data_IF_285093639757
#
_entry.id   IF_285093639757
#
_cell.length_a   1.000
_cell.length_b   1.000
_cell.length_c   1.000
_cell.angle_alpha   90.00
_cell.angle_beta   90.00
_cell.angle_gamma   90.00
#
_symmetry.space_group_name_H-M   'P 1'
#
loop_
_entity.id
_entity.type
_entity.pdbx_description
1 polymer ?
#
# COMPACT_ATOMS: atom_id res chain seq x y z
N UNK A 1 -66.11 -24.43 26.41
CA UNK A 1 -66.17 -24.26 24.72
C UNK A 1 -64.15 -22.88 25.01
N UNK A 2 -64.13 -22.33 26.34
CA UNK A 2 -62.90 -21.19 25.75
C UNK A 2 -61.50 -21.97 25.82
N UNK A 3 -61.01 -23.21 26.77
CA UNK A 3 -60.10 -23.79 26.46
C UNK A 3 -60.31 -24.96 25.53
N UNK A 4 -60.72 -25.15 24.37
CA UNK A 4 -60.81 -25.71 22.47
C UNK A 4 -60.02 -24.85 22.10
N UNK A 5 -60.83 -23.61 22.27
CA UNK A 5 -60.58 -22.37 21.35
C UNK A 5 -58.64 -21.91 21.77
N UNK A 6 -58.69 -22.12 22.84
CA UNK A 6 -57.50 -21.86 22.78
C UNK A 6 -56.23 -22.90 22.44
N UNK A 7 -56.39 -23.83 22.67
CA UNK A 7 -55.97 -25.12 22.08
C UNK A 7 -55.82 -24.93 20.34
N UNK A 8 -56.72 -24.65 19.58
CA UNK A 8 -56.93 -24.09 18.21
C UNK A 8 -56.15 -23.05 17.70
N UNK A 9 -56.32 -22.16 18.60
CA UNK A 9 -54.99 -21.04 18.28
C UNK A 9 -53.67 -21.39 18.79
N UNK A 10 -53.26 -22.30 19.40
CA UNK A 10 -52.02 -22.45 20.15
C UNK A 10 -51.55 -23.17 18.43
N UNK A 11 -52.28 -24.12 18.05
CA UNK A 11 -52.08 -25.18 17.16
C UNK A 11 -51.68 -24.70 15.58
N UNK A 12 -52.19 -23.69 15.45
CA UNK A 12 -52.46 -22.73 14.04
C UNK A 12 -50.55 -21.94 14.64
N UNK A 13 -49.88 -21.78 15.06
CA UNK A 13 -48.82 -21.37 15.24
C UNK A 13 -47.79 -21.89 15.20
N UNK A 14 -48.23 -23.03 15.55
CA UNK A 14 -46.66 -24.57 15.09
C UNK A 14 -46.47 -24.18 13.42
N UNK A 15 -47.27 -24.11 12.30
CA UNK A 15 -47.47 -24.55 11.22
C UNK A 15 -46.39 -23.63 10.28
N UNK A 16 -46.15 -22.07 10.76
CA UNK A 16 -45.89 -21.46 10.08
C UNK A 16 -44.38 -20.99 9.67
N UNK A 17 -43.43 -22.29 9.81
CA UNK A 17 -42.36 -21.73 9.73
C UNK A 17 -41.95 -23.16 8.10
N UNK A 18 -42.64 -22.88 7.21
CA UNK A 18 -41.97 -23.56 6.12
C UNK A 18 -40.55 -22.82 5.83
N UNK A 19 -39.86 -23.30 5.96
CA UNK A 19 -38.25 -23.21 5.33
C UNK A 19 -38.36 -23.38 3.56
N UNK A 20 -38.60 -22.45 2.89
CA UNK A 20 -38.45 -22.73 1.77
C UNK A 20 -37.13 -23.05 0.97
N UNK A 21 -36.96 -24.42 0.90
CA UNK A 21 -36.01 -25.18 0.11
C UNK A 21 -35.49 -24.96 -1.01
N UNK A 22 -34.35 -23.69 -1.53
CA UNK A 22 -33.97 -23.72 -2.74
C UNK A 22 -33.11 -24.49 -3.16
N UNK A 23 -33.49 -25.94 -4.23
CA UNK A 23 -32.46 -26.73 -4.73
C UNK A 23 -31.62 -25.85 -6.14
N UNK A 24 -30.46 -26.23 -6.28
CA UNK A 24 -29.91 -25.59 -7.29
C UNK A 24 -30.34 -26.57 -8.23
N UNK A 25 -30.96 -26.29 -9.34
CA UNK A 25 -31.77 -26.74 -10.46
C UNK A 25 -30.49 -27.12 -11.46
N UNK A 26 -30.02 -26.26 -11.66
CA UNK A 26 -28.64 -26.53 -12.79
C UNK A 26 -27.71 -25.29 -12.85
N UNK A 27 -26.28 -25.42 -13.11
CA UNK A 27 -25.55 -24.08 -13.34
C UNK A 27 -24.63 -24.42 -14.03
N UNK A 28 -24.88 -23.69 -15.19
CA UNK A 28 -23.95 -23.74 -16.91
C UNK A 28 -23.35 -22.41 -16.61
N UNK A 29 -22.02 -22.42 -16.68
CA UNK A 29 -21.05 -21.79 -16.41
C UNK A 29 -19.85 -21.92 -17.64
N UNK A 30 -19.24 -21.08 -18.14
CA UNK A 30 -18.21 -21.41 -19.27
C UNK A 30 -17.36 -20.11 -19.04
N UNK A 31 -16.13 -20.44 -19.35
CA UNK A 31 -15.45 -19.35 -18.96
C UNK A 31 -14.90 -18.87 -20.51
N UNK A 32 -15.12 -17.06 -20.44
CA UNK A 32 -14.74 -16.32 -21.77
C UNK A 32 -13.62 -16.05 -21.53
N UNK A 33 -12.05 -16.61 -22.32
CA UNK A 33 -10.93 -16.12 -21.94
C UNK A 33 -11.07 -14.67 -23.09
N UNK A 34 -10.23 -13.67 -21.91
CA UNK A 34 -9.80 -12.32 -22.47
C UNK A 34 -8.47 -12.25 -23.66
N UNK A 35 -8.76 -12.38 -24.89
CA UNK A 35 -7.36 -13.53 -25.24
C UNK A 35 -7.60 -12.39 -26.71
N UNK A 36 -6.65 -12.14 -27.70
CA UNK A 36 -6.69 -11.42 -28.60
C UNK A 36 -7.97 -11.92 -29.94
N UNK A 37 -8.08 -12.82 -29.46
CA UNK A 37 -9.97 -13.35 -30.46
C UNK A 37 -10.76 -12.29 -30.14
N UNK A 38 -11.08 -11.41 -29.38
CA UNK A 38 -11.54 -10.81 -29.10
C UNK A 38 -11.54 -9.76 -30.16
N UNK A 39 -10.06 -9.07 -30.74
CA UNK A 39 -9.73 -7.84 -31.24
C UNK A 39 -10.48 -7.92 -32.78
N UNK A 40 -10.91 -9.17 -33.23
CA UNK A 40 -11.53 -8.81 -34.42
C UNK A 40 -12.72 -8.32 -34.34
N UNK A 41 -13.58 -8.56 -32.90
CA UNK A 41 -15.02 -8.24 -32.68
C UNK A 41 -15.05 -6.50 -33.11
N UNK A 42 -13.83 -6.04 -32.31
CA UNK A 42 -14.42 -4.55 -32.05
C UNK A 42 -14.10 -3.36 -33.61
N UNK A 43 -15.74 -3.16 -33.21
CA UNK A 43 -16.03 -1.81 -34.08
C UNK A 43 -14.89 -0.77 -34.79
N UNK A 44 -14.86 -0.55 -36.29
CA UNK A 44 -13.28 0.40 -36.18
C UNK A 44 -13.72 1.66 -35.79
N UNK A 45 -14.70 2.18 -35.70
CA UNK A 45 -15.01 3.67 -34.64
C UNK A 45 -14.15 3.38 -33.45
N UNK A 46 -14.21 2.02 -32.46
CA UNK A 46 -14.43 1.94 -31.58
C UNK A 46 -12.68 1.65 -31.06
N UNK A 47 -12.08 1.19 -32.39
CA UNK A 47 -10.93 0.71 -32.54
C UNK A 47 -9.84 2.04 -32.87
N UNK A 48 -10.62 2.88 -33.68
CA UNK A 48 -9.70 4.12 -34.13
C UNK A 48 -9.53 5.15 -32.77
N UNK A 49 -11.09 5.40 -31.93
CA UNK A 49 -10.97 6.19 -30.75
C UNK A 49 -9.78 5.83 -29.73
N UNK A 50 -9.83 4.21 -29.30
CA UNK A 50 -8.91 3.62 -28.69
C UNK A 50 -7.11 3.69 -29.26
N UNK A 51 -6.92 3.76 -30.28
CA UNK A 51 -5.79 4.12 -30.92
C UNK A 51 -5.22 5.37 -31.06
N UNK A 52 -6.30 6.66 -31.24
CA UNK A 52 -5.75 7.79 -30.78
C UNK A 52 -5.57 7.90 -29.20
N UNK A 53 -6.12 7.86 -28.39
CA UNK A 53 -5.66 7.64 -26.95
C UNK A 53 -4.42 7.01 -26.72
N UNK A 54 -4.66 5.71 -27.11
CA UNK A 54 -3.39 4.57 -26.75
C UNK A 54 -2.00 5.36 -27.16
N UNK A 55 -1.80 6.03 -28.63
CA UNK A 55 -0.97 6.54 -28.94
C UNK A 55 -0.33 7.93 -27.85
N UNK A 56 -1.12 8.79 -27.62
CA UNK A 56 -0.45 9.53 -26.45
C UNK A 56 -0.24 9.41 -25.43
N UNK A 57 -1.03 8.82 -24.87
CA UNK A 57 -0.51 7.42 -23.96
C UNK A 57 0.95 7.00 -23.74
N UNK A 58 1.08 5.68 -24.84
CA UNK A 58 2.13 5.28 -24.69
C UNK A 58 3.39 6.05 -25.30
N UNK A 59 3.41 7.55 -25.48
CA UNK A 59 4.68 8.45 -25.75
C UNK A 59 4.83 8.74 -24.41
N UNK A 60 4.67 9.27 -23.45
CA UNK A 60 4.31 9.10 -22.04
C UNK A 60 4.86 8.13 -21.16
N UNK A 61 4.02 7.08 -21.44
CA UNK A 61 4.56 6.02 -20.54
C UNK A 61 5.77 5.49 -21.31
N UNK A 62 6.11 5.06 -22.10
CA UNK A 62 7.55 4.71 -22.83
C UNK A 62 8.65 5.88 -22.47
N UNK A 63 8.73 6.59 -22.01
CA UNK A 63 9.49 8.02 -21.85
C UNK A 63 10.52 7.73 -20.70
N UNK A 64 11.87 6.87 -21.31
CA UNK A 64 12.68 6.65 -20.26
C UNK A 64 13.51 7.50 -19.50
N UNK A 65 12.88 7.25 -18.53
CA UNK A 65 12.95 8.25 -17.48
C UNK A 65 14.86 8.20 -16.02
N UNK A 66 15.14 7.06 -15.91
CA UNK A 66 16.46 6.67 -15.40
C UNK A 66 16.49 5.26 -15.89
N UNK A 67 17.39 4.38 -14.64
CA UNK A 67 18.22 3.46 -14.88
C UNK A 67 17.96 2.93 -13.49
N UNK A 68 17.82 1.91 -13.25
CA UNK A 68 18.00 0.44 -12.09
C UNK A 68 19.19 0.13 -11.96
N UNK A 69 20.20 0.15 -11.15
CA UNK A 69 20.96 -0.49 -10.91
C UNK A 69 20.87 -2.26 -10.70
N UNK A 70 19.71 -2.68 -9.79
CA UNK A 70 19.78 -4.04 -10.14
C UNK A 70 17.66 -4.31 -9.74
N UNK A 71 17.10 -5.12 -9.91
CA UNK A 71 15.98 -5.64 -9.84
C UNK A 71 15.57 -5.45 -8.19
N UNK A 72 14.70 -4.57 -8.09
CA UNK A 72 14.09 -4.46 -6.44
C UNK A 72 12.47 -4.76 -6.43
N UNK A 73 12.09 -5.78 -5.76
CA UNK A 73 10.80 -6.52 -5.14
C UNK A 73 10.76 -6.11 -3.97
N UNK A 74 9.30 -5.78 -3.83
CA UNK A 74 8.62 -5.39 -2.47
C UNK A 74 8.54 -6.69 -1.54
N UNK A 75 9.27 -6.72 -0.30
CA UNK A 75 8.72 -7.97 0.28
C UNK A 75 9.49 -7.61 2.06
N UNK A 76 8.52 -8.50 3.08
CA UNK A 76 8.82 -8.47 4.21
C UNK A 76 10.37 -9.50 4.91
N UNK A 77 10.90 -8.97 5.67
CA UNK A 77 10.97 -7.76 6.54
C UNK A 77 10.78 -6.52 6.42
N UNK A 78 12.23 -6.38 5.25
CA UNK A 78 12.50 -5.39 4.11
C UNK A 78 13.00 -5.68 3.03
N UNK A 79 13.42 -4.97 2.08
CA UNK A 79 13.56 -5.00 0.76
C UNK A 79 13.91 -3.91 0.07
N UNK A 80 14.61 -3.93 -1.02
CA UNK A 80 15.22 -2.86 -1.88
C UNK A 80 14.32 -1.81 -2.13
N UNK A 81 13.15 -2.74 -2.72
CA UNK A 81 11.79 -1.66 -3.01
C UNK A 81 11.35 -0.88 -2.16
N UNK A 82 10.99 -1.27 -0.50
CA UNK A 82 10.39 -0.89 0.22
C UNK A 82 11.64 0.07 0.97
N UNK A 83 12.67 -0.19 1.39
CA UNK A 83 13.84 0.63 1.61
C UNK A 83 13.67 2.06 0.80
N UNK A 84 14.17 1.53 -0.54
CA UNK A 84 13.79 2.77 -1.52
C UNK A 84 12.88 4.04 -1.09
N UNK A 85 11.21 3.30 -1.17
CA UNK A 85 9.99 3.71 -1.37
C UNK A 85 9.85 4.66 -0.08
N UNK A 86 9.93 4.10 1.18
CA UNK A 86 10.00 4.88 2.94
C UNK A 86 11.18 5.55 2.51
N UNK A 87 12.54 5.71 2.43
CA UNK A 87 13.86 6.98 2.49
C UNK A 87 13.06 7.98 1.07
N UNK A 88 12.88 7.62 0.46
CA UNK A 88 11.95 8.92 -0.18
C UNK A 88 10.89 9.54 0.11
N UNK A 89 10.03 8.98 0.45
CA UNK A 89 8.89 9.34 1.79
C UNK A 89 9.70 10.04 2.23
N UNK A 90 10.54 9.79 2.99
CA UNK A 90 11.14 10.57 4.55
C UNK A 90 11.61 12.02 3.92
N UNK A 91 11.54 12.07 2.61
CA UNK A 91 13.19 12.69 2.28
C UNK A 91 11.91 14.11 1.44
N UNK A 92 11.06 13.44 0.86
CA UNK A 92 10.01 14.19 0.11
C UNK A 92 8.94 14.86 1.07
N UNK A 93 8.87 13.96 2.76
CA UNK A 93 7.90 14.70 3.49
C UNK A 93 8.55 15.79 4.29
N UNK A 94 9.90 15.54 4.54
CA UNK A 94 10.56 17.14 5.22
C UNK A 94 10.85 18.55 3.69
N UNK A 95 10.71 17.66 2.93
CA UNK A 95 10.99 19.12 1.81
C UNK A 95 9.43 19.68 1.70
N UNK A 96 8.31 18.42 1.51
CA UNK A 96 7.15 19.75 1.22
C UNK A 96 6.79 20.25 2.78
N UNK A 97 6.95 19.72 4.00
CA UNK A 97 6.64 19.90 5.26
C UNK A 97 7.58 20.66 5.88
N UNK A 98 8.55 21.06 4.73
CA UNK A 98 9.19 22.06 5.80
C UNK A 98 9.82 22.15 7.28
N UNK A 99 9.90 21.01 7.80
CA UNK A 99 10.73 20.51 8.94
C UNK A 99 11.16 18.78 8.93
N UNK A 100 12.20 18.92 9.58
CA UNK A 100 12.40 17.36 9.63
C UNK A 100 11.51 16.60 10.23
N UNK A 101 10.99 15.25 9.25
CA UNK A 101 10.44 14.24 9.60
C UNK A 101 11.09 12.85 10.46
N UNK A 102 10.74 12.14 11.27
CA UNK A 102 11.29 11.16 12.22
C UNK A 102 11.85 9.84 11.43
N UNK A 103 10.48 9.72 10.66
CA UNK A 103 10.41 8.69 9.92
C UNK A 103 9.36 8.17 8.85
N UNK A 104 9.55 7.18 7.72
CA UNK A 104 8.59 7.46 7.01
C UNK A 104 7.84 5.49 7.05
N UNK A 105 6.54 5.43 6.85
CA UNK A 105 6.24 4.37 6.77
C UNK A 105 5.48 3.82 5.16
N UNK A 106 6.03 2.70 4.40
CA UNK A 106 4.79 2.52 3.30
C UNK A 106 4.21 1.20 4.04
N UNK A 107 3.39 0.48 3.03
CA UNK A 107 3.00 -0.83 3.27
C UNK A 107 3.39 -1.72 1.71
N UNK A 108 4.18 -2.82 2.25
CA UNK A 108 4.98 -3.63 1.28
C UNK A 108 3.51 -3.85 -0.09
N UNK A 109 2.37 -4.37 0.16
CA UNK A 109 1.27 -4.44 -0.75
C UNK A 109 0.37 -3.17 -1.11
N UNK A 110 1.02 -2.07 -1.13
CA UNK A 110 1.11 -0.67 -2.14
C UNK A 110 1.83 -1.45 -3.76
N UNK A 111 3.38 -2.04 -3.28
CA UNK A 111 4.42 -2.03 -4.46
C UNK A 111 3.22 -3.33 -5.24
N UNK A 112 2.36 -3.16 -6.65
CA UNK A 112 1.98 -4.32 -7.44
C UNK A 112 3.11 -4.75 -8.47
N UNK A 113 4.53 -4.11 -8.86
CA UNK A 113 5.03 -4.67 -9.29
C UNK A 113 6.69 -4.86 -8.93
N UNK A 114 7.33 -5.23 -9.53
CA UNK A 114 8.99 -5.19 -9.52
C UNK A 114 9.25 -4.01 -9.99
N UNK A 115 10.34 -3.33 -9.64
CA UNK A 115 11.29 -2.30 -10.45
C UNK A 115 12.11 -3.57 -10.98
N UNK A 116 12.23 -3.55 -12.64
CA UNK A 116 13.39 -4.41 -13.12
C UNK A 116 15.10 -3.95 -13.38
N UNK A 117 15.69 -4.22 -13.25
CA UNK A 117 17.08 -4.00 -13.81
C UNK A 117 17.27 -2.96 -14.78
N UNK A 118 17.76 -2.32 -14.91
CA UNK A 118 17.86 -1.26 -16.19
C UNK A 118 17.26 -0.20 -16.67
N UNK A 119 16.79 0.01 -17.71
CA UNK A 119 15.90 1.21 -17.70
C UNK A 119 14.56 1.55 -17.17
N UNK A 120 14.41 2.80 -16.55
CA UNK A 120 13.40 3.11 -15.88
C UNK A 120 12.38 3.89 -16.82
N UNK A 121 10.80 3.45 -17.47
CA UNK A 121 10.19 4.00 -18.16
C UNK A 121 9.30 4.45 -17.17
N UNK A 122 7.91 5.84 -17.33
CA UNK A 122 6.91 6.33 -16.52
C UNK A 122 6.53 5.48 -16.33
N UNK A 123 5.75 4.63 -17.62
CA UNK A 123 4.97 3.28 -17.37
C UNK A 123 5.51 2.05 -16.08
N UNK A 124 6.74 1.67 -16.00
CA UNK A 124 7.43 1.19 -14.99
C UNK A 124 6.69 1.77 -13.49
N UNK A 125 6.87 2.65 -13.24
CA UNK A 125 6.36 3.75 -12.19
C UNK A 125 5.23 3.35 -12.05
N UNK A 126 4.53 3.59 -13.15
CA UNK A 126 2.65 3.27 -12.77
C UNK A 126 2.01 1.85 -12.49
N UNK A 127 2.88 1.01 -12.72
CA UNK A 127 2.68 -0.71 -12.47
C UNK A 127 3.08 -0.31 -10.99
N UNK A 128 4.54 -0.07 -10.63
CA UNK A 128 4.88 -0.52 -9.04
C UNK A 128 4.03 0.26 -8.22
N UNK A 129 3.68 1.47 -8.54
CA UNK A 129 3.02 2.88 -8.03
C UNK A 129 2.06 2.57 -8.40
N UNK A 130 0.50 2.06 -8.71
CA UNK A 130 -0.36 2.03 -9.23
C UNK A 130 -1.60 2.70 -8.83
N UNK A 131 -1.27 2.98 -7.37
CA UNK A 131 -2.37 3.91 -6.48
C UNK A 131 -2.16 5.22 -6.70
N UNK A 132 -3.12 5.94 -6.91
CA UNK A 132 -3.13 7.41 -6.77
C UNK A 132 -2.87 8.02 -4.90
N UNK A 133 -2.44 7.06 -4.10
CA UNK A 133 -2.05 7.79 -2.91
C UNK A 133 -1.21 9.01 -2.86
N UNK A 134 -1.96 10.07 -1.74
CA UNK A 134 -0.87 11.27 -1.77
C UNK A 134 0.44 10.76 -0.29
N UNK A 135 1.46 11.38 -0.46
CA UNK A 135 2.25 11.54 0.42
C UNK A 135 1.85 12.64 1.57
N UNK A 136 1.23 12.53 3.00
CA UNK A 136 1.03 12.63 3.85
C UNK A 136 1.97 12.95 5.08
N UNK A 137 2.19 13.99 6.26
CA UNK A 137 2.98 14.06 7.05
C UNK A 137 1.82 13.66 8.43
N UNK A 138 2.21 12.88 9.63
CA UNK A 138 1.30 12.92 10.59
C UNK A 138 1.92 13.07 11.85
N UNK A 139 1.38 13.74 12.69
CA UNK A 139 2.16 14.02 14.05
C UNK A 139 1.81 12.51 15.18
N UNK A 140 2.04 12.22 15.63
CA UNK A 140 1.83 10.83 16.35
C UNK A 140 2.68 10.56 17.83
N UNK A 141 1.86 10.30 18.66
CA UNK A 141 1.81 10.11 20.14
C UNK A 141 3.17 8.93 19.95
N UNK A 142 4.10 9.14 20.58
CA UNK A 142 4.77 7.93 21.03
C UNK A 142 4.06 6.69 21.28
N UNK A 143 3.21 6.77 22.36
CA UNK A 143 2.88 4.97 22.36
C UNK A 143 1.71 4.65 21.30
N UNK A 144 1.80 5.31 20.49
CA UNK A 144 0.69 4.88 19.02
C UNK A 144 1.69 4.48 18.11
N UNK A 145 2.92 5.07 18.11
CA UNK A 145 4.13 5.17 17.42
C UNK A 145 4.55 3.04 17.70
N UNK A 146 5.09 3.06 18.89
CA UNK A 146 4.84 1.75 19.20
C UNK A 146 4.14 0.70 18.92
N UNK A 147 3.02 1.16 19.29
CA UNK A 147 1.50 -0.29 18.93
C UNK A 147 1.86 -0.03 17.27
N UNK A 148 2.08 0.92 15.87
CA UNK A 148 2.20 0.38 14.84
C UNK A 148 3.21 -0.35 14.74
N UNK A 149 4.45 -0.55 15.34
CA UNK A 149 5.52 -1.18 15.60
C UNK A 149 5.40 -2.58 16.39
N UNK A 150 4.56 -2.87 16.93
CA UNK A 150 3.72 -3.86 17.51
C UNK A 150 3.21 -4.67 16.60
N UNK A 151 2.42 -4.29 16.00
CA UNK A 151 1.73 -4.65 14.87
C UNK A 151 2.88 -4.61 13.68
N UNK A 152 4.08 -4.18 12.95
CA UNK A 152 5.13 -4.70 12.29
C UNK A 152 5.95 -5.89 12.50
N UNK A 153 5.65 -6.11 14.23
CA UNK A 153 6.05 -7.14 14.83
C UNK A 153 5.50 -8.37 14.57
N UNK A 154 4.32 -8.19 15.04
CA UNK A 154 3.25 -9.49 14.48
C UNK A 154 3.49 -10.00 13.21
N UNK A 155 3.50 -8.92 12.48
CA UNK A 155 3.08 -9.19 10.94
C UNK A 155 4.33 -9.42 10.07
N UNK A 156 5.61 -9.68 10.40
CA UNK A 156 6.25 -9.85 9.78
C UNK A 156 7.28 -8.98 8.78
N UNK A 157 6.97 -7.94 9.44
CA UNK A 157 7.89 -6.30 8.80
C UNK A 157 6.58 -5.69 7.93
N UNK A 158 7.23 -4.26 7.68
CA UNK A 158 6.59 -3.49 6.90
C UNK A 158 7.78 -2.42 6.11
N UNK A 159 7.78 -1.81 5.02
CA UNK A 159 8.26 -0.38 4.46
C UNK A 159 8.89 0.33 5.87
N UNK A 160 9.58 0.55 6.26
CA UNK A 160 10.36 1.97 6.63
C UNK A 160 11.43 2.51 6.34
N UNK A 161 11.63 3.57 6.71
CA UNK A 161 12.96 4.38 6.46
C UNK A 161 14.21 3.88 7.02
N UNK A 162 15.26 4.49 7.03
CA UNK A 162 16.56 3.99 7.54
C UNK A 162 16.63 4.37 8.89
N UNK A 163 15.84 5.61 9.35
CA UNK A 163 16.28 6.01 10.46
C UNK A 163 15.32 5.09 11.95
N UNK A 164 14.80 3.78 11.24
CA UNK A 164 14.19 3.02 11.99
C UNK A 164 15.49 1.59 12.30
N UNK A 165 15.41 1.24 13.73
CA UNK A 165 15.95 0.17 13.92
C UNK A 165 15.01 -0.78 14.57
N UNK A 166 14.61 -1.47 14.41
CA UNK A 166 13.45 -2.57 14.52
C UNK A 166 13.95 -4.27 14.96
N UNK A 167 13.98 -4.92 15.79
CA UNK A 167 14.13 -6.13 16.37
C UNK A 167 13.66 -6.67 16.63
N UNK A 168 13.28 -8.12 16.10
CA UNK A 168 11.47 -8.64 16.69
C UNK A 168 12.46 -9.91 17.02
N UNK A 169 11.82 -10.96 17.94
CA UNK A 169 12.11 -11.85 18.33
C UNK A 169 10.45 -12.99 19.24
N UNK A 170 10.07 -13.82 18.47
CA UNK A 170 8.92 -14.60 18.76
C UNK A 170 7.82 -13.61 18.46
N UNK A 171 7.65 -12.95 17.22
CA UNK A 171 6.87 -11.60 17.04
C UNK A 171 6.44 -10.86 18.20
N UNK A 172 7.22 -10.78 19.10
CA UNK A 172 7.53 -9.45 19.84
C UNK A 172 8.28 -8.62 19.32
N UNK A 173 8.76 -7.01 19.96
CA UNK A 173 9.49 -6.07 19.95
C UNK A 173 10.75 -6.57 20.91
N UNK A 174 12.22 -7.22 20.03
CA UNK A 174 12.81 -7.26 21.44
C UNK A 174 13.65 -5.38 21.40
N UNK A 175 14.02 -4.84 20.55
CA UNK A 175 14.48 -3.63 20.33
C UNK A 175 13.82 -2.69 19.29
N UNK A 176 13.68 -1.19 19.61
CA UNK A 176 13.48 -0.48 18.58
C UNK A 176 13.49 1.20 18.91
N UNK A 177 13.96 1.58 17.82
CA UNK A 177 14.66 2.83 17.70
C UNK A 177 14.54 3.54 16.88
N UNK A 178 14.11 4.71 17.04
CA UNK A 178 14.57 5.47 15.90
C UNK A 178 15.36 7.07 16.34
N UNK A 179 16.35 7.01 14.83
CA UNK A 179 17.45 7.99 15.06
C UNK A 179 17.93 8.06 16.07
N UNK A 180 18.26 6.25 16.21
CA UNK A 180 19.26 5.77 17.18
C UNK A 180 18.81 5.65 18.46
N UNK A 181 17.44 6.42 19.33
CA UNK A 181 16.73 6.76 20.24
C UNK A 181 15.47 5.74 20.51
N UNK A 182 15.54 5.43 22.22
CA UNK A 182 14.51 4.98 22.01
C UNK A 182 13.37 5.68 21.76
N UNK A 183 11.67 5.15 21.40
CA UNK A 183 10.41 6.11 21.41
C UNK A 183 10.22 5.94 22.82
N UNK A 184 9.67 7.22 23.39
CA UNK A 184 9.28 8.07 24.17
C UNK A 184 7.95 8.21 24.15
N UNK A 185 6.59 7.67 25.38
CA UNK A 185 5.03 7.05 25.05
C UNK A 185 4.77 8.99 24.90
N UNK A 186 5.12 9.94 25.31
CA UNK A 186 4.40 11.29 25.27
C UNK A 186 5.23 12.43 24.30
N UNK A 187 6.08 11.99 23.74
CA UNK A 187 7.04 12.37 22.76
C UNK A 187 6.51 12.21 21.40
N UNK A 188 6.00 13.96 20.52
CA UNK A 188 5.44 13.55 19.15
C UNK A 188 6.52 13.37 18.19
N UNK A 189 5.69 12.76 17.41
CA UNK A 189 6.79 12.01 16.02
C UNK A 189 6.15 11.82 14.67
N UNK A 190 6.95 12.88 13.73
CA UNK A 190 6.44 13.48 12.62
C UNK A 190 7.11 12.19 11.55
N UNK A 191 5.65 11.60 10.75
CA UNK A 191 5.76 9.98 10.01
C UNK A 191 5.67 10.93 8.79
N UNK A 192 6.17 10.37 7.68
CA UNK A 192 5.72 10.36 6.42
C UNK A 192 5.41 9.20 5.63
N UNK A 193 4.34 9.27 5.92
CA UNK A 193 3.19 8.16 5.08
C UNK A 193 1.86 8.34 3.47
N UNK A 194 1.47 7.10 3.47
CA UNK A 194 0.24 7.50 2.26
C UNK A 194 -0.57 7.60 3.38
N UNK A 195 -1.88 8.84 2.22
CA UNK A 195 -3.10 9.38 2.93
C UNK A 195 -3.73 7.87 3.48
N UNK A 196 -3.95 6.74 2.47
CA UNK A 196 -4.29 5.61 2.33
C UNK A 196 -3.94 4.57 3.87
N UNK A 197 -2.86 4.75 4.06
CA UNK A 197 -2.49 4.15 5.59
C UNK A 197 -2.48 5.38 6.49
N UNK A 198 -2.87 6.76 6.67
CA UNK A 198 -3.10 6.97 7.81
C UNK A 198 -4.44 7.25 8.27
N UNK A 199 -5.58 6.65 6.66
CA UNK A 199 -7.05 6.31 7.35
C UNK A 199 -7.11 4.47 8.24
N UNK A 200 -5.50 4.56 8.50
CA UNK A 200 -5.90 2.71 9.35
C UNK A 200 -5.94 1.67 8.62
N UNK A 201 -5.67 2.06 6.66
CA UNK A 201 -6.03 0.94 6.06
C UNK A 201 -4.31 -0.22 6.17
N UNK A 202 -4.62 -1.19 5.75
CA UNK A 202 -3.72 -2.14 5.73
C UNK A 202 -3.10 -2.98 7.54
N UNK A 203 -4.49 -2.76 8.10
CA UNK A 203 -4.08 -2.99 9.47
C UNK A 203 -3.42 -1.63 10.13
N UNK A 204 -2.72 -0.84 9.63
CA UNK A 204 -2.06 0.54 10.64
C UNK A 204 -2.84 1.20 11.35
N UNK A 205 -3.34 0.59 12.02
CA UNK A 205 -5.16 1.52 12.78
C UNK A 205 -4.42 2.90 13.60
N UNK A 206 -2.95 2.44 14.45
CA UNK A 206 -2.51 3.11 15.50
C UNK A 206 -2.35 4.73 14.88
N UNK A 207 -2.12 4.78 13.13
CA UNK A 207 -1.92 5.95 12.55
C UNK A 207 -3.40 6.71 12.49
N UNK A 208 -4.28 5.84 12.47
CA UNK A 208 -5.79 7.17 12.33
C UNK A 208 -5.59 8.17 14.16
N UNK A 209 -4.81 7.61 15.35
CA UNK A 209 -4.84 8.21 16.42
C UNK A 209 -3.68 9.80 15.78
N UNK A 210 -3.73 10.17 15.08
CA UNK A 210 -2.36 11.10 14.48
C UNK A 210 -3.16 12.27 15.18
N UNK A 211 -2.43 13.53 15.78
CA UNK A 211 -3.20 14.68 16.27
C UNK A 211 -2.77 15.65 15.38
N UNK A 212 -2.35 15.57 14.09
CA UNK A 212 -2.20 16.50 13.38
C UNK A 212 -1.65 15.55 11.88
N UNK A 213 -2.20 16.03 10.88
CA UNK A 213 -2.26 15.46 9.39
C UNK A 213 -1.56 16.85 8.35
N UNK A 214 -0.80 16.69 7.56
CA UNK A 214 -0.35 17.71 6.58
C UNK A 214 -0.16 17.11 5.30
N UNK A 215 -1.55 17.57 4.64
CA UNK A 215 -1.29 16.48 3.60
C UNK A 215 -0.50 17.72 2.07
N UNK A 216 0.35 16.88 1.96
CA UNK A 216 1.07 17.80 0.11
C UNK A 216 0.68 17.83 -0.61
N UNK A 217 -0.76 16.88 -0.77
CA UNK A 217 -1.77 17.02 -2.78
C UNK A 217 -0.77 16.27 -3.60
N UNK A 218 0.84 15.71 -3.28
CA UNK A 218 1.00 15.24 -5.03
C UNK A 218 1.41 13.58 -3.97
N UNK A 219 1.06 13.10 -5.39
CA UNK A 219 0.48 11.80 -5.49
C UNK A 219 2.06 10.92 -5.33
N UNK A 220 2.47 9.52 -4.72
CA UNK A 220 3.86 9.28 -4.31
C UNK A 220 4.32 9.19 -5.27
N UNK A 221 3.54 8.99 -6.49
CA UNK A 221 4.29 8.42 -8.11
C UNK A 221 4.77 9.07 -8.74
N UNK A 222 3.92 10.40 -8.20
CA UNK A 222 5.14 11.62 -8.91
C UNK A 222 6.46 12.32 -8.05
N UNK A 223 6.68 11.49 -6.67
CA UNK A 223 7.59 12.05 -6.13
C UNK A 223 8.53 11.16 -6.66
N UNK A 224 7.86 9.62 -6.85
CA UNK A 224 8.85 8.55 -7.33
C UNK A 224 9.69 9.16 -9.03
N UNK A 225 8.80 9.39 -9.43
CA UNK A 225 9.24 10.19 -11.07
C UNK A 225 10.02 11.29 -11.42
N UNK A 226 9.65 12.18 -10.30
CA UNK A 226 10.68 13.62 -9.96
C UNK A 226 12.14 12.69 -9.12
N UNK A 227 12.05 11.70 -8.45
CA UNK A 227 13.69 11.58 -7.54
C UNK A 227 14.26 10.80 -8.37
N UNK A 228 13.39 9.98 -9.63
CA UNK A 228 14.43 9.35 -10.78
C UNK A 228 14.66 10.38 -11.74
N UNK A 229 14.29 10.94 -12.00
CA UNK A 229 14.36 12.43 -13.14
C UNK A 229 15.61 13.16 -12.59
N UNK A 230 15.87 13.40 -10.86
CA UNK A 230 16.59 14.30 -10.24
C UNK A 230 17.91 13.08 -10.21
N UNK A 231 18.05 11.89 -10.01
CA UNK A 231 19.19 11.25 -9.94
C UNK A 231 19.94 11.22 -11.03
N UNK A 232 19.06 10.69 -12.71
CA UNK A 232 19.26 10.62 -13.88
C UNK A 232 19.77 11.82 -14.20
N UNK A 233 19.44 12.89 -13.91
CA UNK A 233 20.14 14.31 -14.06
C UNK A 233 21.33 14.60 -13.42
N UNK A 234 22.12 14.06 -12.30
CA UNK A 234 23.13 13.83 -11.70
C UNK A 234 23.67 12.61 -11.98
N UNK A 235 23.34 11.66 -13.37
CA UNK A 235 24.56 10.38 -13.68
C UNK A 235 24.35 9.94 -12.97
N UNK A 236 23.60 9.58 -11.61
CA UNK A 236 23.74 8.12 -10.59
C UNK A 236 22.27 7.20 -11.59
N UNK A 237 22.31 5.84 -10.91
CA UNK A 237 21.62 5.19 -11.19
C UNK A 237 20.17 4.79 -9.74
N UNK A 238 19.26 4.46 -9.83
CA UNK A 238 18.29 4.20 -8.80
C UNK A 238 19.32 3.15 -8.10
N UNK A 239 19.22 3.02 -6.62
CA UNK A 239 19.97 1.79 -6.25
C UNK A 239 19.33 2.27 -4.67
N UNK A 240 19.25 1.33 -4.00
CA UNK A 240 19.12 0.67 -2.54
C UNK A 240 19.95 -0.38 -2.18
N UNK A 241 19.68 -0.61 -0.67
CA UNK A 241 19.89 -1.60 0.42
C UNK A 241 19.86 -1.93 1.39
N UNK A 242 19.63 -3.48 1.45
CA UNK A 242 19.87 -3.97 2.89
C UNK A 242 20.55 -3.65 4.27
N UNK A 243 20.14 -2.60 5.01
CA UNK A 243 20.99 -1.68 6.05
C UNK A 243 20.37 -2.67 7.43
N UNK A 244 19.18 -3.76 7.31
CA UNK A 244 18.73 -4.44 8.86
C UNK A 244 18.23 -3.65 9.85
N UNK A 245 17.56 -2.57 8.83
CA UNK A 245 16.58 -1.64 9.70
C UNK A 245 15.31 -2.57 10.11
N UNK A 246 15.19 -3.45 9.80
CA UNK A 246 14.33 -4.41 10.43
C UNK A 246 14.82 -6.02 10.37
N UNK A 247 14.94 -6.68 11.31
CA UNK A 247 15.59 -7.68 12.18
C UNK A 247 14.51 -8.82 12.19
N UNK A 248 14.15 -10.01 11.94
CA UNK A 248 13.19 -10.58 12.29
C UNK A 248 13.93 -12.09 12.99
N UNK A 249 14.04 -12.72 14.42
CA UNK A 249 14.74 -14.18 14.86
C UNK A 249 13.03 -14.84 15.05
N UNK A 250 13.39 -15.94 14.61
CA UNK A 250 12.15 -16.89 15.78
C UNK A 250 12.08 -17.70 16.54
#
# INVERSE_FOLDING_TARGET
MKHILFVLLLSGILFSCSKKQYTTVDINGSRILMDSTWEAKVSPETRNLVDFYKKQLDDQMNEVIGEAAETMRAAIPQSLLTNLTSDIMKQAGEEYFKQPVDFAVCNVGGHRSALAQGPISVGDLFEVYSFDNLLVVLELEGRFVKKLFEYFASNGGEGVSSDVQLKVKNKKIESLSIGGKPIQDNQIYKIATLDYLADGNSRMTALTEATNTFNTGIPIREIIIEYVRKCTAEGKKIESKLDNRIIIEN
#
